data_IF_962534010736
#
_entry.id   IF_962534010736
#
_cell.length_a   1.000
_cell.length_b   1.000
_cell.length_c   1.000
_cell.angle_alpha   90.00
_cell.angle_beta   90.00
_cell.angle_gamma   90.00
#
_symmetry.space_group_name_H-M   'P 1'
#
loop_
_entity.id
_entity.type
_entity.pdbx_description
1 polymer ?
#
# COMPACT_ATOMS: atom_id res chain seq x y z
N UNK A 1 4.70 -6.14 -8.76
CA UNK A 1 3.31 -6.25 -8.43
C UNK A 1 2.21 -6.10 -9.66
N UNK A 2 2.69 -4.90 -10.41
CA UNK A 2 1.59 -4.41 -11.81
C UNK A 2 1.72 -5.99 -12.42
N UNK A 3 2.68 -6.95 -13.03
CA UNK A 3 2.80 -8.06 -13.64
C UNK A 3 2.06 -8.98 -13.15
N UNK A 4 1.99 -8.76 -11.58
CA UNK A 4 1.09 -10.07 -11.12
C UNK A 4 -0.35 -9.83 -11.39
N UNK A 5 -0.78 -8.85 -10.74
CA UNK A 5 -2.38 -8.04 -11.27
C UNK A 5 -2.78 -8.24 -12.67
N UNK A 6 -1.75 -8.24 -13.91
CA UNK A 6 -2.06 -8.37 -15.26
C UNK A 6 -2.35 -10.16 -15.49
N UNK A 7 -1.81 -10.50 -14.46
CA UNK A 7 -1.59 -12.20 -14.52
C UNK A 7 -3.01 -12.68 -13.72
N UNK A 8 -3.87 -11.44 -13.22
CA UNK A 8 -4.86 -12.08 -12.27
C UNK A 8 -4.57 -12.43 -11.15
N UNK A 9 -3.39 -12.71 -10.75
CA UNK A 9 -2.92 -13.13 -9.22
C UNK A 9 -2.98 -11.90 -8.10
N UNK A 10 -4.40 -12.06 -7.81
CA UNK A 10 -4.55 -10.59 -6.64
C UNK A 10 -3.87 -10.67 -5.67
N UNK A 11 -4.00 -11.89 -5.02
CA UNK A 11 -3.66 -12.38 -3.73
C UNK A 11 -2.07 -12.22 -3.67
N UNK A 12 -1.39 -12.54 -4.56
CA UNK A 12 0.23 -12.51 -4.14
C UNK A 12 0.34 -10.76 -4.51
N UNK A 13 -0.21 -10.15 -5.62
CA UNK A 13 -0.23 -9.20 -5.52
C UNK A 13 -0.05 -7.89 -4.45
N UNK A 14 -1.38 -8.38 -3.55
CA UNK A 14 -1.49 -7.99 -2.31
C UNK A 14 -0.72 -8.46 -1.13
N UNK A 15 0.44 -9.47 -1.27
CA UNK A 15 1.34 -10.12 -0.06
C UNK A 15 2.44 -8.98 -0.88
N UNK A 16 2.44 -8.54 -2.09
CA UNK A 16 3.73 -8.16 -2.50
C UNK A 16 2.95 -6.22 -1.92
N UNK A 17 2.47 -6.18 -2.04
CA UNK A 17 2.00 -4.56 -1.78
C UNK A 17 1.91 -4.71 0.00
N UNK A 18 1.66 -5.42 0.90
CA UNK A 18 1.71 -5.52 1.93
C UNK A 18 3.13 -5.49 2.56
N UNK A 19 4.36 -6.27 1.65
CA UNK A 19 5.47 -6.43 2.23
C UNK A 19 6.09 -5.35 1.70
N UNK A 20 5.48 -4.47 0.69
CA UNK A 20 6.08 -3.04 0.71
C UNK A 20 6.32 -2.10 1.38
N UNK A 21 4.52 -2.00 1.93
CA UNK A 21 4.47 -1.39 2.58
C UNK A 21 4.83 -1.31 4.23
N UNK A 22 4.71 -2.56 4.84
CA UNK A 22 5.43 -3.15 6.49
C UNK A 22 6.92 -2.81 5.94
N UNK A 23 7.93 -2.78 4.71
CA UNK A 23 9.07 -2.74 5.19
C UNK A 23 9.65 -1.66 4.85
N UNK A 24 8.69 -0.02 4.08
CA UNK A 24 8.58 0.94 3.83
C UNK A 24 8.39 1.46 6.27
N UNK A 25 7.35 1.07 6.12
CA UNK A 25 7.37 1.59 7.52
C UNK A 25 8.25 1.21 8.41
N UNK A 26 8.99 0.46 8.32
CA UNK A 26 10.04 0.08 9.21
C UNK A 26 11.28 0.61 9.32
N UNK A 27 11.29 1.27 7.79
CA UNK A 27 12.71 1.12 7.36
C UNK A 27 12.53 3.24 8.07
N UNK A 28 11.59 3.69 8.01
CA UNK A 28 10.90 5.09 8.60
C UNK A 28 11.47 4.94 10.24
N UNK A 29 11.12 4.02 10.72
CA UNK A 29 11.07 3.50 12.10
C UNK A 29 12.51 3.53 12.85
N UNK A 30 13.63 3.15 12.06
CA UNK A 30 14.77 2.76 12.27
C UNK A 30 15.48 3.97 11.87
N UNK A 31 16.39 4.64 12.90
CA UNK A 31 17.62 5.84 12.61
C UNK A 31 17.90 5.18 11.63
N UNK A 32 17.65 5.81 10.26
CA UNK A 32 17.93 5.80 9.32
C UNK A 32 19.40 5.83 8.64
N UNK A 33 20.15 4.67 7.82
CA UNK A 33 21.17 5.02 7.72
C UNK A 33 21.80 5.86 6.97
N UNK A 34 22.93 7.00 6.03
CA UNK A 34 22.87 8.13 5.35
C UNK A 34 22.21 8.02 4.27
N UNK A 35 21.54 7.04 3.30
CA UNK A 35 20.46 7.16 2.58
C UNK A 35 19.22 7.94 3.08
N UNK A 36 18.53 7.27 4.30
CA UNK A 36 17.18 8.41 4.57
C UNK A 36 17.56 9.71 5.15
N UNK A 37 18.73 9.74 5.49
CA UNK A 37 18.97 11.61 5.94
C UNK A 37 18.78 12.36 4.90
N UNK A 38 19.23 11.88 3.27
CA UNK A 38 18.85 12.67 2.22
C UNK A 38 16.91 12.75 1.93
N UNK A 39 16.11 12.06 2.15
CA UNK A 39 15.02 11.42 1.45
C UNK A 39 14.14 10.98 2.60
N UNK A 40 13.86 11.90 3.82
CA UNK A 40 12.62 11.42 4.89
C UNK A 40 11.69 11.07 4.50
N UNK A 41 11.07 11.30 3.64
CA UNK A 41 9.56 11.22 3.61
C UNK A 41 9.74 10.08 1.78
N UNK A 42 10.97 9.45 1.48
CA UNK A 42 11.03 8.62 0.46
C UNK A 42 10.40 7.08 1.29
N UNK A 43 10.55 6.71 2.28
CA UNK A 43 9.20 5.69 2.59
C UNK A 43 8.14 5.90 2.80
N UNK A 44 6.82 6.65 3.30
CA UNK A 44 5.91 7.17 2.79
C UNK A 44 5.21 7.17 1.23
N UNK A 45 6.38 8.14 0.80
CA UNK A 45 5.90 7.86 -0.68
C UNK A 45 5.93 6.53 -1.37
N UNK A 46 7.23 5.97 -1.14
CA UNK A 46 7.34 4.56 -1.72
C UNK A 46 5.61 3.21 -1.15
N UNK A 47 5.66 3.25 -0.14
CA UNK A 47 4.90 2.57 0.17
C UNK A 47 3.18 3.46 -0.39
N UNK A 48 3.34 4.45 -0.27
CA UNK A 48 1.91 5.24 -1.49
C UNK A 48 2.03 4.90 -2.45
N UNK A 49 3.27 5.20 -3.59
CA UNK A 49 3.22 4.44 -4.83
C UNK A 49 2.95 3.16 -4.78
N UNK A 50 3.16 2.54 -4.35
CA UNK A 50 3.03 0.56 -3.77
C UNK A 50 1.24 0.47 -3.71
N UNK A 51 0.99 1.54 -3.05
CA UNK A 51 -0.88 1.53 -2.51
C UNK A 51 -1.86 1.68 -3.81
N UNK A 52 -0.86 2.98 -4.19
CA UNK A 52 -1.90 3.43 -5.43
C UNK A 52 -1.94 2.50 -6.52
N UNK A 53 -0.82 1.84 -6.73
CA UNK A 53 -0.57 0.67 -7.94
C UNK A 53 -2.06 -0.25 -7.69
N UNK A 54 -1.44 -0.71 -6.38
CA UNK A 54 -2.76 -2.21 -5.80
C UNK A 54 -3.97 -1.65 -5.92
N UNK A 55 -4.34 -0.86 -5.42
CA UNK A 55 -5.86 0.34 -5.87
C UNK A 55 -6.46 0.15 -6.93
N UNK A 56 -5.58 0.86 -7.89
CA UNK A 56 -5.96 1.59 -9.43
C UNK A 56 -6.32 -0.10 -10.03
N UNK A 57 -5.27 -0.77 -10.13
CA UNK A 57 -4.74 -2.12 -11.05
C UNK A 57 -5.63 -3.39 -10.51
N UNK A 58 -6.00 -3.25 -9.06
CA UNK A 58 -6.92 -4.69 -8.57
C UNK A 58 -8.40 -4.26 -8.80
N UNK A 59 -8.85 -2.72 -8.88
CA UNK A 59 -10.10 -2.62 -9.18
C UNK A 59 -10.35 -3.49 -10.32
N UNK A 60 -12.09 -3.85 -10.12
CA UNK A 60 -12.65 -4.82 -11.15
C UNK A 60 -13.21 -4.19 -12.90
N UNK A 61 -12.57 -4.18 -13.43
CA UNK A 61 -13.33 -3.33 -14.68
C UNK A 61 -14.46 -3.46 -15.28
N UNK A 62 -15.61 -4.22 -14.63
CA UNK A 62 -16.57 -4.20 -14.46
C UNK A 62 -17.64 -3.51 -13.93
N UNK A 63 -17.20 -2.63 -13.20
CA UNK A 63 -17.54 -1.53 -12.57
C UNK A 63 -18.67 -1.52 -11.41
N UNK A 64 -18.34 -3.26 -11.10
CA UNK A 64 -19.15 -2.88 -9.26
C UNK A 64 -18.34 -2.24 -8.75
N UNK A 65 -18.76 -1.85 -7.93
CA UNK A 65 -18.51 -1.12 -6.94
C UNK A 65 -17.94 -2.10 -5.86
N UNK A 66 -16.83 -2.38 -5.59
CA UNK A 66 -16.41 -3.33 -4.68
C UNK A 66 -17.10 -2.56 -2.93
N UNK A 67 -18.15 -3.57 -2.98
CA UNK A 67 -19.05 -2.87 -1.95
C UNK A 67 -18.20 -2.49 -0.28
N UNK A 68 -18.47 -1.24 0.13
CA UNK A 68 -17.87 -1.26 1.75
C UNK A 68 -16.61 0.00 1.77
N UNK A 69 -16.76 0.67 2.81
CA UNK A 69 -15.90 1.31 3.37
C UNK A 69 -14.99 0.49 4.03
N UNK A 70 -13.94 -0.33 3.47
CA UNK A 70 -12.86 -1.19 3.81
C UNK A 70 -11.94 -0.73 3.31
N UNK A 71 -10.73 -0.42 4.44
CA UNK A 71 -9.59 -0.47 3.99
C UNK A 71 -8.59 -1.01 3.23
N UNK A 72 -7.86 -0.23 2.13
CA UNK A 72 -7.78 -1.21 1.09
C UNK A 72 -6.52 -2.09 1.05
N UNK A 73 -5.60 -2.57 2.52
CA UNK A 73 -5.39 -3.49 3.22
C UNK A 73 -6.02 -3.89 4.28
N UNK A 74 -6.32 -5.21 4.73
CA UNK A 74 -6.73 -5.76 6.04
C UNK A 74 -6.43 -5.41 7.35
N UNK A 75 -7.70 -5.24 8.00
CA UNK A 75 -7.37 -4.72 9.85
C UNK A 75 -6.04 -5.27 10.14
N UNK A 76 -5.87 -6.77 10.11
CA UNK A 76 -4.97 -7.03 10.88
C UNK A 76 -3.36 -6.62 10.51
N UNK A 77 -3.50 -6.44 9.37
CA UNK A 77 -2.47 -5.37 8.52
C UNK A 77 -2.13 -3.95 8.96
N UNK A 78 -2.74 -3.59 9.21
CA UNK A 78 -3.22 -1.93 9.59
C UNK A 78 -2.55 -2.18 11.27
N UNK A 79 -3.33 -2.76 12.26
CA UNK A 79 -2.25 -3.01 13.61
C UNK A 79 -0.33 -2.67 13.74
N UNK A 80 -0.15 -3.71 11.93
CA UNK A 80 1.26 -3.53 12.27
C UNK A 80 2.05 -2.00 11.38
N UNK A 81 1.55 -1.12 11.14
CA UNK A 81 1.55 0.12 10.77
C UNK A 81 0.83 1.28 11.02
N UNK A 82 0.28 1.39 12.52
CA UNK A 82 -0.44 2.35 12.97
C UNK A 82 -0.64 3.40 12.53
N UNK A 83 0.95 4.05 12.68
CA UNK A 83 1.15 5.68 12.18
C UNK A 83 0.32 5.92 10.53
N UNK A 84 0.63 4.55 10.02
CA UNK A 84 0.07 5.18 7.94
C UNK A 84 -1.38 4.54 7.95
N UNK A 85 -2.18 4.74 8.95
CA UNK A 85 -3.18 4.02 8.60
C UNK A 85 -4.49 5.64 7.93
N UNK A 86 -3.84 6.82 8.57
CA UNK A 86 -5.00 7.60 7.78
C UNK A 86 -4.26 7.67 6.05
N UNK A 87 -3.10 7.79 6.22
CA UNK A 87 -2.43 7.52 5.06
C UNK A 87 -2.71 6.79 3.72
N UNK A 88 -3.33 5.07 4.13
CA UNK A 88 -3.23 3.86 3.56
C UNK A 88 -4.94 4.22 3.21
N UNK A 89 -5.92 4.85 4.38
CA UNK A 89 -7.43 5.22 3.82
C UNK A 89 -7.55 6.01 3.02
N UNK A 90 -6.44 7.04 3.09
CA UNK A 90 -6.90 8.46 2.75
C UNK A 90 -6.64 8.02 0.63
N UNK A 91 -5.73 6.89 0.07
CA UNK A 91 -5.20 6.28 -1.05
C UNK A 91 -5.85 5.71 -1.89
N UNK A 92 -7.16 4.61 -0.59
CA UNK A 92 -7.55 4.11 -0.67
C UNK A 92 -9.14 4.88 -1.29
N UNK A 93 -9.53 5.76 -1.21
CA UNK A 93 -10.85 6.65 -1.31
C UNK A 93 -10.26 7.30 -2.68
N UNK A 94 -8.69 8.29 -2.70
CA UNK A 94 -9.08 8.85 -4.03
C UNK A 94 -8.41 7.92 -5.26
N UNK A 95 -8.67 6.29 -5.11
CA UNK A 95 -8.35 5.05 -5.87
C UNK A 95 -9.25 4.61 -6.70
N UNK A 96 -10.68 5.04 -5.84
CA UNK A 96 -12.29 4.49 -6.10
C UNK A 96 -12.64 5.79 -7.01
#
# INVERSE_FOLDING_TARGET
MKRYLELGLKAEALEICKGLVLGCYRLGDHEGGDVLGWAPDFPAEAAGNALQVWCTQSADPTGRPARGKRSPLPSDFLSMVPNWISMIEGIGKKAK
#
